data_IF_396921936877
#
_entry.id   IF_396921936877
#
_cell.length_a   1.000
_cell.length_b   1.000
_cell.length_c   1.000
_cell.angle_alpha   90.00
_cell.angle_beta   90.00
_cell.angle_gamma   90.00
#
_symmetry.space_group_name_H-M   'P 1'
#
loop_
_entity.id
_entity.type
_entity.pdbx_description
1 polymer ?
#
# COMPACT_ATOMS: atom_id res chain seq x y z
N UNK A 1 -1.93 -16.03 -19.13
CA UNK A 1 -1.60 -15.20 -18.95
C UNK A 1 -1.66 -14.36 -17.33
N UNK A 2 -0.89 -13.89 -16.77
CA UNK A 2 -0.73 -13.13 -15.48
C UNK A 2 -0.55 -11.91 -16.01
N UNK A 3 -1.74 -11.18 -15.74
CA UNK A 3 -1.24 -9.80 -15.93
C UNK A 3 -0.21 -9.07 -14.95
N UNK A 4 0.76 -8.65 -15.36
CA UNK A 4 1.25 -7.59 -14.69
C UNK A 4 0.50 -6.72 -14.10
N UNK A 5 0.56 -6.74 -12.59
CA UNK A 5 -0.32 -5.98 -11.36
C UNK A 5 0.75 -4.43 -11.81
N UNK A 6 0.26 -3.50 -12.34
CA UNK A 6 0.89 -2.17 -12.87
C UNK A 6 0.82 -1.56 -11.26
N UNK A 7 1.43 -1.25 -10.39
CA UNK A 7 1.59 -0.56 -9.26
C UNK A 7 1.41 0.66 -9.30
N UNK A 8 0.84 1.61 -8.25
CA UNK A 8 0.75 3.01 -7.99
C UNK A 8 2.34 3.27 -8.47
N UNK A 9 2.24 4.93 -8.81
CA UNK A 9 3.59 5.39 -8.87
C UNK A 9 4.11 5.29 -7.21
N UNK A 10 3.51 5.08 -6.32
CA UNK A 10 3.94 5.44 -4.80
C UNK A 10 4.12 3.94 -4.09
N UNK A 11 3.98 2.84 -5.02
CA UNK A 11 3.93 1.75 -3.92
C UNK A 11 5.58 0.98 -3.44
N UNK A 12 6.34 1.46 -4.04
CA UNK A 12 7.78 0.77 -3.35
C UNK A 12 8.05 1.56 -2.13
N UNK A 13 7.35 2.95 -2.32
CA UNK A 13 7.78 3.78 -1.23
C UNK A 13 7.06 3.93 -0.37
N UNK A 14 5.87 3.26 -0.56
CA UNK A 14 4.76 3.12 0.88
C UNK A 14 5.21 2.11 1.47
N UNK A 15 5.73 1.07 0.62
CA UNK A 15 6.13 -0.63 1.50
C UNK A 15 7.56 -0.23 1.64
N UNK A 16 8.18 0.44 1.14
CA UNK A 16 9.46 0.57 2.01
C UNK A 16 9.63 1.34 3.30
N UNK A 17 8.65 1.77 3.53
CA UNK A 17 8.16 3.04 4.95
C UNK A 17 7.69 1.81 5.86
N UNK A 18 6.86 0.92 5.12
CA UNK A 18 6.09 0.11 6.27
C UNK A 18 6.86 -0.83 6.77
N UNK A 19 7.68 -1.62 5.55
CA UNK A 19 8.80 -2.59 6.02
C UNK A 19 10.12 -1.88 7.13
N UNK A 20 9.92 -0.92 6.84
CA UNK A 20 11.38 -0.15 7.47
C UNK A 20 10.89 -0.17 8.67
N UNK A 21 9.74 0.19 9.13
CA UNK A 21 8.79 0.29 10.21
C UNK A 21 8.78 1.88 10.60
N UNK A 22 9.17 2.32 9.74
CA UNK A 22 8.83 3.96 9.66
C UNK A 22 6.82 4.52 9.79
N UNK A 23 6.71 3.58 9.14
CA UNK A 23 4.91 3.97 9.23
C UNK A 23 4.18 3.04 9.41
N UNK A 24 3.26 3.20 10.85
CA UNK A 24 2.20 1.89 11.16
C UNK A 24 1.45 1.73 9.95
N UNK A 25 0.14 0.68 10.20
CA UNK A 25 -0.84 0.65 9.34
C UNK A 25 -1.81 1.73 9.16
N UNK A 26 -1.80 2.44 10.12
CA UNK A 26 -3.00 3.62 9.98
C UNK A 26 -2.50 4.71 8.90
N UNK A 27 -0.89 4.80 8.81
CA UNK A 27 -0.63 5.60 7.74
C UNK A 27 -0.29 5.52 6.32
N UNK A 28 -0.57 3.88 5.81
CA UNK A 28 -0.16 2.95 4.57
C UNK A 28 -1.61 3.29 4.68
N UNK A 29 -2.73 3.09 5.81
CA UNK A 29 -4.72 3.22 5.10
C UNK A 29 -4.50 4.88 4.96
N UNK A 30 -4.11 5.98 5.17
CA UNK A 30 -4.12 7.32 4.76
C UNK A 30 -2.80 7.45 2.91
N UNK A 31 -2.43 6.76 3.13
CA UNK A 31 -1.90 6.96 1.20
C UNK A 31 -3.16 6.55 0.66
N UNK A 32 -3.58 5.52 0.89
CA UNK A 32 -4.56 5.06 0.65
C UNK A 32 -5.91 6.33 0.03
N UNK A 33 -6.39 6.77 1.12
CA UNK A 33 -7.56 8.09 0.89
C UNK A 33 -6.73 9.32 0.48
N UNK A 34 -5.40 9.60 0.13
CA UNK A 34 -4.66 10.37 -0.31
C UNK A 34 -4.12 10.18 -1.88
N UNK A 35 -4.98 8.83 -2.73
CA UNK A 35 -4.60 8.15 -3.89
C UNK A 35 -3.23 7.72 -4.43
N UNK A 36 -2.50 7.75 -3.30
CA UNK A 36 -0.77 6.80 -3.64
C UNK A 36 -0.60 5.77 -3.93
N UNK A 37 -1.78 5.06 -3.20
CA UNK A 37 -1.60 3.39 -3.59
C UNK A 37 -3.14 3.21 -3.64
N UNK A 38 -3.64 2.01 -4.32
CA UNK A 38 -5.04 1.18 -4.05
C UNK A 38 -5.15 0.82 -3.21
N UNK A 39 -6.62 0.29 -2.33
CA UNK A 39 -6.76 -0.78 -1.64
C UNK A 39 -6.41 -2.15 -1.42
N UNK A 40 -6.25 -2.90 -2.80
CA UNK A 40 -5.02 -4.37 -3.17
C UNK A 40 -3.65 -4.07 -2.36
N UNK A 41 -2.96 -2.82 -3.07
CA UNK A 41 -1.49 -2.28 -3.10
C UNK A 41 -1.57 -2.06 -0.89
N UNK A 42 -2.45 -1.36 -0.41
CA UNK A 42 -2.16 -1.35 0.62
C UNK A 42 -2.63 -3.32 1.00
N UNK A 43 -3.66 -3.90 0.88
CA UNK A 43 -3.61 -5.26 1.60
C UNK A 43 -2.13 -6.33 1.27
N UNK A 44 -2.06 -5.55 0.25
CA UNK A 44 -0.28 -6.58 -0.09
C UNK A 44 1.11 -5.61 0.59
N UNK A 45 0.76 -4.33 0.80
CA UNK A 45 1.83 -4.12 1.95
C UNK A 45 1.86 -4.64 3.32
N UNK A 46 0.61 -4.71 4.32
CA UNK A 46 -0.21 -4.56 5.44
C UNK A 46 -0.35 -5.99 5.68
N UNK A 47 -0.85 -7.32 4.59
CA UNK A 47 -1.08 -8.55 4.44
C UNK A 47 -2.71 -8.08 5.52
N UNK A 48 -2.94 -7.23 5.65
CA UNK A 48 -4.64 -7.04 6.37
C UNK A 48 -5.49 -6.10 5.40
N UNK A 49 -6.55 -6.71 5.53
CA UNK A 49 -7.60 -5.93 4.17
C UNK A 49 -8.38 -4.94 4.67
N UNK A 50 -8.05 -4.01 3.64
CA UNK A 50 -8.46 -2.68 3.67
C UNK A 50 -9.48 -2.79 4.50
N UNK A 51 -9.67 -2.05 5.66
CA UNK A 51 -11.49 -1.79 5.83
C UNK A 51 -11.48 0.02 5.86
N UNK A 52 -12.49 0.60 5.48
CA UNK A 52 -12.62 2.01 5.28
C UNK A 52 -12.69 2.73 6.36
#
# INVERSE_FOLDING_TARGET
MEKEKAYSKNYEKVRGYYDGGFWNEARVKNAVTKGWITEDEYTEITGNRYDA
#
